data_IF_282461551645
#
_entry.id   IF_282461551645
#
_cell.length_a   1.000
_cell.length_b   1.000
_cell.length_c   1.000
_cell.angle_alpha   90.00
_cell.angle_beta   90.00
_cell.angle_gamma   90.00
#
_symmetry.space_group_name_H-M   'P 1'
#
loop_
_entity.id
_entity.type
_entity.pdbx_description
1 polymer ?
2 branched ?
3 non-polymer ?
4 non-polymer ?
5 non-polymer ?
6 non-polymer ?
7 non-polymer ?
8 water ?
#
# COMPACT_ATOMS: atom_id res chain seq x y z
N UNK A 1 -14.17 -13.32 -6.98
CA UNK A 1 -13.89 -11.85 -6.93
C UNK A 1 -12.42 -11.52 -7.13
N UNK A 2 -11.55 -12.44 -6.75
CA UNK A 2 -10.11 -12.24 -6.90
C UNK A 2 -9.53 -11.32 -5.84
N UNK A 3 -8.37 -10.72 -6.13
CA UNK A 3 -7.73 -9.85 -5.17
C UNK A 3 -7.97 -8.41 -5.53
N UNK A 4 -8.79 -7.75 -4.72
CA UNK A 4 -8.96 -6.31 -4.83
C UNK A 4 -8.54 -5.67 -3.51
N UNK A 5 -7.56 -4.77 -3.58
CA UNK A 5 -7.07 -4.08 -2.41
C UNK A 5 -7.51 -2.61 -2.53
N UNK A 6 -7.40 -1.86 -1.43
CA UNK A 6 -7.77 -0.43 -1.49
C UNK A 6 -6.90 0.37 -0.51
N UNK A 7 -6.66 1.64 -0.83
CA UNK A 7 -6.04 2.59 0.09
C UNK A 7 -7.14 3.31 0.89
N UNK A 8 -6.94 3.45 2.20
CA UNK A 8 -7.86 4.20 3.05
C UNK A 8 -7.07 5.01 4.05
N UNK A 9 -7.61 6.17 4.47
CA UNK A 9 -7.01 6.93 5.57
C UNK A 9 -6.78 8.39 5.23
N UNK A 10 -6.59 8.69 3.94
CA UNK A 10 -6.35 10.05 3.49
C UNK A 10 -7.53 10.67 2.74
N UNK A 11 -8.68 10.03 2.83
CA UNK A 11 -9.88 10.51 2.12
C UNK A 11 -10.74 11.46 2.94
N UNK A 12 -10.20 11.92 4.07
CA UNK A 12 -10.83 12.96 4.88
C UNK A 12 -11.21 12.49 6.26
N UNK A 13 -12.52 12.47 6.53
CA UNK A 13 -13.06 12.01 7.83
C UNK A 13 -13.90 10.75 7.61
N UNK A 14 -14.48 10.21 8.69
CA UNK A 14 -15.42 9.11 8.53
C UNK A 14 -16.62 9.53 7.67
N UNK A 15 -17.04 10.79 7.75
CA UNK A 15 -18.20 11.22 6.97
C UNK A 15 -17.91 11.44 5.48
N UNK A 16 -16.64 11.61 5.12
CA UNK A 16 -16.28 11.74 3.71
C UNK A 16 -15.92 10.42 3.06
N UNK A 17 -15.07 9.63 3.72
CA UNK A 17 -14.66 8.36 3.09
C UNK A 17 -15.12 7.10 3.82
N UNK A 18 -15.89 7.26 4.90
CA UNK A 18 -16.37 6.13 5.69
C UNK A 18 -15.31 5.65 6.66
N UNK A 19 -15.75 4.93 7.68
CA UNK A 19 -14.82 4.33 8.64
C UNK A 19 -14.05 3.19 7.99
N UNK A 20 -12.97 2.77 8.63
CA UNK A 20 -12.28 1.56 8.18
C UNK A 20 -13.22 0.36 8.21
N UNK A 21 -14.00 0.23 9.29
CA UNK A 21 -14.96 -0.86 9.40
C UNK A 21 -15.93 -0.88 8.21
N UNK A 22 -16.42 0.30 7.82
CA UNK A 22 -17.33 0.36 6.66
C UNK A 22 -16.67 -0.22 5.41
N UNK A 23 -15.41 0.13 5.17
CA UNK A 23 -14.67 -0.40 4.03
C UNK A 23 -14.62 -1.94 4.09
N UNK A 24 -14.29 -2.45 5.27
CA UNK A 24 -14.20 -3.91 5.41
C UNK A 24 -15.54 -4.59 5.24
N UNK A 25 -16.57 -4.03 5.89
CA UNK A 25 -17.91 -4.58 5.84
C UNK A 25 -18.50 -4.58 4.41
N UNK A 26 -18.02 -3.69 3.55
CA UNK A 26 -18.54 -3.60 2.17
C UNK A 26 -18.34 -4.90 1.40
N UNK A 27 -17.33 -5.68 1.79
CA UNK A 27 -16.99 -6.92 1.09
C UNK A 27 -16.27 -6.78 -0.24
N UNK A 28 -15.91 -5.55 -0.61
CA UNK A 28 -15.25 -5.31 -1.90
C UNK A 28 -13.76 -5.65 -1.90
N UNK A 29 -13.16 -5.73 -0.72
CA UNK A 29 -11.71 -5.74 -0.60
C UNK A 29 -11.20 -6.91 0.22
N UNK A 30 -10.05 -7.45 -0.15
CA UNK A 30 -9.43 -8.39 0.76
C UNK A 30 -8.15 -7.89 1.42
N UNK A 31 -7.76 -6.65 1.12
CA UNK A 31 -6.61 -6.03 1.78
C UNK A 31 -6.77 -4.52 1.75
N UNK A 32 -6.46 -3.87 2.87
CA UNK A 32 -6.56 -2.41 2.99
C UNK A 32 -5.18 -1.89 3.40
N UNK A 33 -4.71 -0.86 2.71
CA UNK A 33 -3.47 -0.20 3.06
C UNK A 33 -3.84 1.12 3.71
N UNK A 34 -3.46 1.30 4.98
CA UNK A 34 -3.76 2.52 5.74
C UNK A 34 -2.74 3.61 5.44
N UNK A 35 -3.23 4.79 5.05
CA UNK A 35 -2.37 5.91 4.70
C UNK A 35 -2.60 7.01 5.76
N UNK A 36 -1.59 7.40 6.54
CA UNK A 36 -0.20 6.94 6.42
C UNK A 36 0.56 7.24 7.69
N UNK A 37 1.73 6.60 7.84
CA UNK A 37 2.63 6.87 8.95
C UNK A 37 3.75 7.82 8.49
N UNK A 38 3.97 8.86 9.27
CA UNK A 38 5.08 9.79 9.07
C UNK A 38 6.25 9.31 9.93
N UNK A 39 7.43 9.14 9.31
CA UNK A 39 8.61 8.72 10.04
C UNK A 39 9.71 9.77 9.98
N UNK A 40 10.63 9.72 10.95
CA UNK A 40 11.63 10.76 11.13
C UNK A 40 13.04 10.27 10.91
N UNK A 41 13.74 10.92 9.99
CA UNK A 41 15.15 10.63 9.68
C UNK A 41 16.05 10.85 10.90
N UNK A 42 15.63 11.67 11.86
CA UNK A 42 16.44 11.89 13.07
C UNK A 42 16.13 10.93 14.23
N UNK A 43 15.21 9.98 13.98
CA UNK A 43 14.86 8.97 14.99
C UNK A 43 13.75 9.30 15.98
N UNK A 44 13.14 10.48 15.85
CA UNK A 44 11.92 10.81 16.60
C UNK A 44 10.85 9.75 16.34
N UNK A 45 10.03 9.44 17.34
CA UNK A 45 8.94 8.47 17.15
C UNK A 45 8.06 8.89 15.97
N UNK A 46 7.61 7.93 15.17
CA UNK A 46 6.69 8.24 14.07
C UNK A 46 5.42 8.92 14.53
N UNK A 47 4.78 9.66 13.62
CA UNK A 47 3.44 10.23 13.84
C UNK A 47 2.45 9.59 12.87
N UNK A 48 1.38 9.01 13.42
CA UNK A 48 0.31 8.50 12.58
C UNK A 48 -0.48 9.67 11.99
N UNK A 49 -0.80 9.60 10.70
CA UNK A 49 -1.62 10.63 10.08
C UNK A 49 -2.77 9.99 9.30
N UNK A 50 -3.93 9.88 9.95
CA UNK A 50 -5.14 9.41 9.25
C UNK A 50 -6.09 10.58 9.00
N UNK A 51 -5.51 11.74 8.70
CA UNK A 51 -6.28 12.96 8.42
C UNK A 51 -7.31 13.27 9.49
N UNK A 52 -8.53 13.54 9.03
CA UNK A 52 -9.62 13.90 9.93
C UNK A 52 -10.41 12.70 10.47
N UNK A 53 -9.89 11.48 10.28
CA UNK A 53 -10.53 10.30 10.88
C UNK A 53 -10.42 10.29 12.39
N UNK A 54 -9.24 10.65 12.91
CA UNK A 54 -8.94 10.58 14.34
C UNK A 54 -7.58 11.22 14.61
N UNK A 55 -7.42 11.72 15.82
CA UNK A 55 -6.10 12.10 16.35
C UNK A 55 -5.64 11.02 17.33
N UNK A 56 -6.49 10.69 18.30
CA UNK A 56 -6.32 9.47 19.09
C UNK A 56 -6.97 8.37 18.28
N UNK A 57 -6.15 7.56 17.64
CA UNK A 57 -6.63 6.54 16.72
C UNK A 57 -6.61 5.14 17.34
N UNK A 58 -6.42 5.09 18.65
CA UNK A 58 -6.37 3.79 19.34
C UNK A 58 -7.70 3.03 19.25
N UNK A 59 -8.80 3.78 19.09
CA UNK A 59 -10.12 3.15 18.96
C UNK A 59 -10.34 2.47 17.61
N UNK A 60 -9.38 2.63 16.69
CA UNK A 60 -9.42 1.85 15.44
C UNK A 60 -9.14 0.37 15.68
N UNK A 61 -8.59 0.02 16.84
CA UNK A 61 -8.30 -1.37 17.16
C UNK A 61 -9.44 -2.32 16.84
N UNK A 62 -10.65 -2.02 17.33
CA UNK A 62 -11.78 -2.94 17.12
C UNK A 62 -12.12 -3.06 15.63
N UNK A 63 -11.90 -1.99 14.87
CA UNK A 63 -12.21 -2.02 13.43
C UNK A 63 -11.19 -2.87 12.68
N UNK A 64 -9.91 -2.67 13.02
CA UNK A 64 -8.83 -3.50 12.48
C UNK A 64 -9.10 -4.98 12.76
N UNK A 65 -9.43 -5.31 14.00
CA UNK A 65 -9.69 -6.72 14.35
C UNK A 65 -10.93 -7.28 13.64
N UNK A 66 -11.97 -6.45 13.51
CA UNK A 66 -13.16 -6.83 12.74
C UNK A 66 -12.74 -7.20 11.31
N UNK A 67 -11.95 -6.33 10.69
CA UNK A 67 -11.45 -6.58 9.33
C UNK A 67 -10.69 -7.92 9.24
N UNK A 68 -9.76 -8.11 10.17
CA UNK A 68 -8.91 -9.29 10.14
C UNK A 68 -9.69 -10.59 10.35
N UNK A 69 -10.70 -10.53 11.20
CA UNK A 69 -11.58 -11.69 11.41
C UNK A 69 -12.49 -11.98 10.21
N UNK A 70 -12.58 -11.03 9.27
CA UNK A 70 -13.23 -11.25 7.96
C UNK A 70 -12.20 -11.60 6.87
N UNK A 71 -10.99 -11.98 7.29
CA UNK A 71 -9.90 -12.43 6.41
C UNK A 71 -9.24 -11.32 5.59
N UNK A 72 -9.47 -10.07 5.99
CA UNK A 72 -8.94 -8.91 5.27
C UNK A 72 -7.63 -8.51 5.91
N UNK A 73 -6.58 -8.40 5.11
CA UNK A 73 -5.26 -8.00 5.62
C UNK A 73 -5.20 -6.48 5.76
N UNK A 74 -4.59 -6.02 6.85
CA UNK A 74 -4.43 -4.59 7.11
C UNK A 74 -2.94 -4.25 7.12
N UNK A 75 -2.50 -3.41 6.19
CA UNK A 75 -1.11 -2.97 6.13
C UNK A 75 -1.06 -1.48 6.42
N UNK A 76 0.02 -1.01 7.05
CA UNK A 76 0.20 0.41 7.28
C UNK A 76 1.25 0.96 6.34
N UNK A 77 0.94 2.05 5.65
CA UNK A 77 1.87 2.66 4.71
C UNK A 77 2.71 3.74 5.36
N UNK A 78 4.03 3.65 5.18
CA UNK A 78 4.94 4.75 5.48
C UNK A 78 4.88 5.71 4.30
N UNK A 79 4.38 6.92 4.54
CA UNK A 79 4.10 7.86 3.46
C UNK A 79 4.97 9.09 3.36
N UNK A 80 5.85 9.27 4.34
CA UNK A 80 6.59 10.52 4.48
C UNK A 80 7.78 10.28 5.39
N UNK A 81 8.98 10.65 4.92
CA UNK A 81 10.19 10.60 5.73
C UNK A 81 10.68 12.03 5.91
N UNK A 82 10.61 12.50 7.15
CA UNK A 82 10.99 13.87 7.47
C UNK A 82 12.52 13.91 7.57
N UNK A 83 13.20 14.62 6.65
CA UNK A 83 14.66 14.51 6.55
C UNK A 83 15.40 15.27 7.65
N UNK A 84 16.65 14.87 7.89
CA UNK A 84 17.52 15.63 8.76
C UNK A 84 18.90 15.70 8.11
N UNK A 85 19.65 16.75 8.41
CA UNK A 85 21.05 16.84 7.97
C UNK A 85 21.99 16.20 8.97
N UNK A 86 21.46 15.93 10.18
CA UNK A 86 22.22 15.30 11.25
C UNK A 86 22.53 13.84 10.94
N UNK A 87 23.75 13.44 11.29
CA UNK A 87 24.17 12.05 11.20
C UNK A 87 23.75 11.39 12.52
N UNK A 88 22.76 10.49 12.43
CA UNK A 88 22.19 9.86 13.61
C UNK A 88 22.36 8.36 13.49
N UNK A 89 22.86 7.73 14.54
CA UNK A 89 23.15 6.29 14.53
C UNK A 89 21.89 5.46 14.72
N UNK A 90 21.84 4.33 14.02
CA UNK A 90 20.84 3.29 14.26
C UNK A 90 19.41 3.67 13.93
N UNK A 91 19.22 4.67 13.07
CA UNK A 91 17.84 5.14 12.79
C UNK A 91 16.96 4.02 12.19
N UNK A 92 17.48 3.31 11.19
CA UNK A 92 16.69 2.27 10.53
C UNK A 92 16.40 1.11 11.48
N UNK A 93 17.43 0.63 12.17
CA UNK A 93 17.28 -0.44 13.18
C UNK A 93 16.22 -0.04 14.19
N UNK A 94 16.32 1.21 14.67
CA UNK A 94 15.41 1.69 15.71
C UNK A 94 13.97 1.81 15.21
N UNK A 95 13.80 2.20 13.94
CA UNK A 95 12.44 2.28 13.39
C UNK A 95 11.83 0.89 13.29
N UNK A 96 12.61 -0.09 12.80
CA UNK A 96 12.12 -1.46 12.72
C UNK A 96 11.66 -1.93 14.11
N UNK A 97 12.47 -1.65 15.13
CA UNK A 97 12.10 -2.01 16.50
C UNK A 97 10.82 -1.31 16.98
N UNK A 98 10.71 -0.01 16.67
CA UNK A 98 9.52 0.76 17.02
C UNK A 98 8.28 0.13 16.37
N UNK A 99 8.39 -0.19 15.07
CA UNK A 99 7.25 -0.76 14.35
C UNK A 99 6.85 -2.12 14.93
N UNK A 100 7.83 -2.98 15.20
CA UNK A 100 7.61 -4.30 15.79
C UNK A 100 6.84 -4.16 17.10
N UNK A 101 7.32 -3.27 17.97
CA UNK A 101 6.76 -3.06 19.31
C UNK A 101 5.36 -2.43 19.28
N UNK A 102 5.16 -1.49 18.35
CA UNK A 102 3.95 -0.68 18.36
C UNK A 102 2.83 -1.12 17.44
N UNK A 103 3.13 -2.01 16.50
CA UNK A 103 2.12 -2.47 15.54
C UNK A 103 2.09 -3.98 15.32
N UNK A 104 3.12 -4.70 15.78
CA UNK A 104 3.23 -6.12 15.46
C UNK A 104 3.46 -7.02 16.67
N UNK A 105 3.05 -6.51 17.84
CA UNK A 105 3.25 -7.25 19.09
C UNK A 105 1.98 -7.39 19.94
N UNK A 106 0.85 -6.89 19.43
CA UNK A 106 -0.41 -6.94 20.19
C UNK A 106 -0.42 -6.00 21.39
N UNK A 107 0.54 -5.06 21.42
CA UNK A 107 0.66 -4.13 22.55
C UNK A 107 -0.01 -2.79 22.28
N UNK A 108 -0.06 -1.92 23.29
CA UNK A 108 -0.82 -0.67 23.20
C UNK A 108 -0.10 0.42 22.41
N UNK A 109 -0.23 0.37 21.08
CA UNK A 109 0.40 1.36 20.20
C UNK A 109 -0.61 2.34 19.62
N UNK A 110 -0.21 3.10 18.60
CA UNK A 110 -1.07 4.16 18.05
C UNK A 110 -2.40 3.69 17.48
N UNK A 111 -2.48 2.42 17.06
CA UNK A 111 -3.72 1.85 16.55
C UNK A 111 -4.34 0.88 17.55
N UNK A 112 -3.94 1.00 18.82
CA UNK A 112 -4.42 0.10 19.85
C UNK A 112 -3.70 -1.24 19.88
N UNK A 113 -4.33 -2.24 20.50
CA UNK A 113 -3.66 -3.51 20.81
C UNK A 113 -3.81 -4.50 19.66
N UNK A 114 -3.08 -4.23 18.57
CA UNK A 114 -3.23 -4.96 17.32
C UNK A 114 -1.98 -5.71 16.92
N UNK A 115 -2.15 -6.69 16.05
CA UNK A 115 -1.08 -7.19 15.21
C UNK A 115 -1.47 -6.85 13.78
N UNK A 116 -0.89 -5.78 13.22
CA UNK A 116 -1.14 -5.50 11.81
C UNK A 116 -0.59 -6.62 10.94
N UNK A 117 -1.03 -6.68 9.69
CA UNK A 117 -0.53 -7.69 8.77
C UNK A 117 0.73 -7.30 8.03
N UNK A 118 1.06 -6.01 8.00
CA UNK A 118 2.32 -5.62 7.35
C UNK A 118 2.50 -4.13 7.14
N UNK A 119 3.52 -3.80 6.35
CA UNK A 119 3.96 -2.43 6.09
C UNK A 119 4.10 -2.24 4.58
N UNK A 120 3.54 -1.14 4.07
CA UNK A 120 3.77 -0.69 2.71
C UNK A 120 4.66 0.55 2.75
N UNK A 121 5.49 0.74 1.72
CA UNK A 121 6.27 1.97 1.61
C UNK A 121 5.88 2.72 0.33
N UNK A 122 5.49 3.99 0.49
CA UNK A 122 5.16 4.85 -0.64
C UNK A 122 6.39 5.24 -1.45
N UNK A 123 6.14 5.68 -2.69
CA UNK A 123 7.20 6.15 -3.57
C UNK A 123 7.60 7.58 -3.21
N UNK A 124 8.43 7.68 -2.17
CA UNK A 124 8.84 8.97 -1.60
C UNK A 124 10.32 8.90 -1.23
N UNK A 125 10.99 10.05 -1.09
CA UNK A 125 12.40 10.02 -0.68
C UNK A 125 12.59 9.36 0.68
N UNK A 126 13.66 8.59 0.81
CA UNK A 126 14.06 8.07 2.11
C UNK A 126 14.89 9.16 2.83
N UNK A 127 15.60 8.79 3.87
CA UNK A 127 16.38 9.76 4.62
C UNK A 127 17.87 9.67 4.35
N UNK A 128 18.63 10.52 5.05
CA UNK A 128 20.08 10.43 5.09
C UNK A 128 20.49 9.31 6.05
N UNK A 129 19.62 9.01 7.03
CA UNK A 129 19.83 7.93 7.99
C UNK A 129 18.90 6.75 7.73
N UNK A 130 17.61 7.04 7.57
CA UNK A 130 16.62 5.97 7.34
C UNK A 130 16.67 5.49 5.89
N UNK A 131 16.89 4.19 5.71
CA UNK A 131 16.99 3.59 4.36
C UNK A 131 15.95 2.48 4.18
N UNK A 132 15.15 2.57 3.12
CA UNK A 132 14.04 1.65 2.91
C UNK A 132 14.46 0.19 2.70
N UNK A 133 15.51 -0.07 1.90
CA UNK A 133 15.89 -1.46 1.68
C UNK A 133 16.36 -2.10 3.00
N UNK A 134 17.11 -1.31 3.76
CA UNK A 134 17.57 -1.74 5.08
C UNK A 134 16.37 -2.00 6.02
N UNK A 135 15.37 -1.14 5.95
CA UNK A 135 14.16 -1.30 6.78
C UNK A 135 13.42 -2.60 6.43
N UNK A 136 13.28 -2.87 5.13
CA UNK A 136 12.60 -4.08 4.65
C UNK A 136 13.33 -5.32 5.16
N UNK A 137 14.66 -5.33 5.03
CA UNK A 137 15.43 -6.47 5.52
C UNK A 137 15.31 -6.63 7.04
N UNK A 138 15.34 -5.53 7.77
CA UNK A 138 15.21 -5.57 9.23
C UNK A 138 13.84 -6.11 9.65
N UNK A 139 12.78 -5.64 9.00
CA UNK A 139 11.43 -6.11 9.33
C UNK A 139 11.27 -7.59 9.02
N UNK A 140 11.79 -8.03 7.89
CA UNK A 140 11.68 -9.44 7.57
C UNK A 140 12.45 -10.33 8.56
N UNK A 141 13.52 -9.76 9.14
CA UNK A 141 14.36 -10.45 10.13
C UNK A 141 13.87 -10.30 11.57
N UNK A 142 12.67 -9.72 11.73
CA UNK A 142 12.03 -9.46 13.04
C UNK A 142 11.95 -10.69 13.95
N UNK A 143 12.21 -10.48 15.24
CA UNK A 143 12.08 -11.54 16.24
C UNK A 143 10.61 -11.78 16.57
N UNK A 144 9.94 -12.48 15.66
CA UNK A 144 8.52 -12.81 15.79
C UNK A 144 8.17 -14.04 14.97
N UNK A 145 7.12 -14.75 15.38
CA UNK A 145 6.58 -15.88 14.61
C UNK A 145 5.41 -15.42 13.73
N UNK A 146 5.02 -14.16 13.89
CA UNK A 146 3.96 -13.55 13.10
C UNK A 146 4.45 -13.31 11.66
N UNK A 147 3.54 -13.43 10.70
CA UNK A 147 3.88 -13.04 9.33
C UNK A 147 3.70 -11.54 9.15
N UNK A 148 4.78 -10.87 8.77
CA UNK A 148 4.72 -9.44 8.44
C UNK A 148 4.87 -9.34 6.94
N UNK A 149 3.77 -9.00 6.25
CA UNK A 149 3.82 -8.79 4.81
C UNK A 149 4.49 -7.46 4.54
N UNK A 150 5.32 -7.43 3.50
CA UNK A 150 6.02 -6.20 3.13
C UNK A 150 5.69 -5.86 1.69
N UNK A 151 5.44 -4.59 1.45
CA UNK A 151 5.04 -4.16 0.12
C UNK A 151 5.56 -2.77 -0.16
N UNK A 152 5.50 -2.41 -1.44
CA UNK A 152 5.78 -1.02 -1.83
C UNK A 152 4.77 -0.56 -2.86
N UNK A 153 4.62 0.77 -2.97
CA UNK A 153 3.70 1.38 -3.94
C UNK A 153 4.48 2.23 -4.96
N UNK A 154 5.31 1.56 -5.80
CA UNK A 154 6.06 2.31 -6.80
C UNK A 154 5.15 2.93 -7.87
N UNK A 155 5.60 4.02 -8.50
CA UNK A 155 4.92 4.49 -9.69
C UNK A 155 5.19 3.51 -10.83
N UNK A 156 4.46 3.65 -11.92
CA UNK A 156 4.58 2.65 -12.99
C UNK A 156 5.89 2.72 -13.79
N UNK A 157 6.65 3.81 -13.63
CA UNK A 157 7.96 3.90 -14.28
C UNK A 157 8.92 2.92 -13.61
N UNK A 158 9.51 2.01 -14.41
CA UNK A 158 10.52 1.08 -13.94
C UNK A 158 11.90 1.46 -14.47
N UNK A 159 12.92 1.54 -13.60
CA UNK A 159 12.86 1.31 -12.15
C UNK A 159 12.29 2.51 -11.41
N UNK A 160 11.71 2.25 -10.24
CA UNK A 160 11.20 3.35 -9.41
C UNK A 160 12.37 4.01 -8.67
N UNK A 161 12.54 5.31 -8.84
CA UNK A 161 13.67 6.05 -8.27
C UNK A 161 13.79 5.86 -6.77
N UNK A 162 12.65 5.85 -6.07
CA UNK A 162 12.63 5.82 -4.61
C UNK A 162 12.64 4.42 -4.02
N UNK A 163 12.04 3.47 -4.74
CA UNK A 163 11.79 2.14 -4.16
C UNK A 163 12.56 0.98 -4.79
N UNK A 164 13.31 1.25 -5.86
CA UNK A 164 13.99 0.16 -6.55
C UNK A 164 14.87 -0.65 -5.60
N UNK A 165 15.64 0.01 -4.72
CA UNK A 165 16.48 -0.75 -3.79
C UNK A 165 15.66 -1.67 -2.90
N UNK A 166 14.57 -1.15 -2.35
CA UNK A 166 13.70 -1.96 -1.51
C UNK A 166 13.13 -3.15 -2.30
N UNK A 167 12.77 -2.92 -3.56
CA UNK A 167 12.25 -3.97 -4.43
C UNK A 167 13.32 -5.06 -4.67
N UNK A 168 14.56 -4.62 -4.91
CA UNK A 168 15.64 -5.55 -5.25
C UNK A 168 16.17 -6.35 -4.05
N UNK A 169 15.67 -6.07 -2.84
CA UNK A 169 15.93 -6.97 -1.71
C UNK A 169 15.32 -8.36 -1.96
N UNK A 170 14.36 -8.41 -2.90
CA UNK A 170 13.56 -9.61 -3.19
C UNK A 170 12.65 -10.02 -2.03
N UNK A 171 12.45 -9.11 -1.07
CA UNK A 171 11.69 -9.46 0.14
C UNK A 171 10.32 -8.80 0.21
N UNK A 172 9.88 -8.18 -0.88
CA UNK A 172 8.53 -7.63 -0.93
C UNK A 172 7.54 -8.68 -1.41
N UNK A 173 6.48 -8.85 -0.64
CA UNK A 173 5.41 -9.77 -1.00
C UNK A 173 4.52 -9.23 -2.11
N UNK A 174 4.21 -7.93 -2.04
CA UNK A 174 3.30 -7.28 -3.01
C UNK A 174 3.92 -6.00 -3.51
N UNK A 175 3.63 -5.67 -4.77
CA UNK A 175 3.88 -4.32 -5.29
C UNK A 175 2.57 -3.76 -5.78
N UNK A 176 2.26 -2.55 -5.32
CA UNK A 176 1.07 -1.83 -5.79
C UNK A 176 1.55 -0.80 -6.80
N UNK A 177 1.60 -1.20 -8.07
CA UNK A 177 2.22 -0.37 -9.10
C UNK A 177 1.21 0.68 -9.55
N UNK A 178 1.56 1.95 -9.35
CA UNK A 178 0.60 3.02 -9.56
C UNK A 178 0.53 3.54 -10.99
N UNK A 179 -0.63 3.31 -11.60
CA UNK A 179 -0.91 3.74 -12.97
C UNK A 179 -1.87 4.93 -12.95
N UNK A 180 -1.57 5.92 -12.12
CA UNK A 180 -2.40 7.13 -12.09
C UNK A 180 -1.57 8.37 -11.87
N UNK A 181 -2.23 9.53 -11.99
CA UNK A 181 -1.54 10.81 -12.18
C UNK A 181 -0.77 10.79 -13.52
N UNK A 182 -0.10 11.88 -13.86
CA UNK A 182 0.56 11.95 -15.17
C UNK A 182 1.93 11.27 -15.22
N UNK A 183 2.00 10.15 -15.93
CA UNK A 183 3.22 9.40 -16.16
C UNK A 183 3.14 8.76 -17.56
N UNK A 184 4.30 8.49 -18.19
CA UNK A 184 4.26 7.92 -19.55
C UNK A 184 3.66 6.52 -19.64
N UNK A 185 3.44 5.88 -18.50
CA UNK A 185 2.99 4.48 -18.48
C UNK A 185 1.52 4.28 -18.12
N UNK A 186 0.80 5.36 -17.88
CA UNK A 186 -0.65 5.25 -17.60
C UNK A 186 -1.46 4.85 -18.83
N UNK A 187 -2.65 4.32 -18.58
CA UNK A 187 -3.66 4.14 -19.63
C UNK A 187 -4.15 5.51 -20.08
N UNK A 188 -4.25 5.72 -21.39
CA UNK A 188 -5.00 6.86 -21.94
C UNK A 188 -6.06 6.32 -22.89
N UNK A 189 -7.06 7.14 -23.22
CA UNK A 189 -8.20 6.66 -23.99
C UNK A 189 -7.78 5.95 -25.29
N UNK A 190 -8.21 4.70 -25.43
CA UNK A 190 -7.89 3.88 -26.60
C UNK A 190 -6.42 3.54 -26.74
N UNK A 191 -5.68 3.66 -25.65
CA UNK A 191 -4.25 3.44 -25.73
C UNK A 191 -3.67 2.81 -24.47
N UNK A 192 -3.74 1.47 -24.38
CA UNK A 192 -3.15 0.73 -23.27
C UNK A 192 -1.70 0.32 -23.53
N UNK A 193 -1.11 0.73 -24.65
CA UNK A 193 0.19 0.18 -25.04
C UNK A 193 1.28 0.38 -23.98
N UNK A 194 1.38 1.60 -23.44
CA UNK A 194 2.40 1.91 -22.45
C UNK A 194 2.15 1.16 -21.15
N UNK A 195 0.88 1.05 -20.75
CA UNK A 195 0.51 0.29 -19.56
C UNK A 195 0.88 -1.18 -19.74
N UNK A 196 0.56 -1.76 -20.90
CA UNK A 196 0.93 -3.15 -21.17
C UNK A 196 2.44 -3.37 -21.07
N UNK A 197 3.22 -2.46 -21.67
CA UNK A 197 4.67 -2.60 -21.64
C UNK A 197 5.22 -2.47 -20.22
N UNK A 198 4.68 -1.53 -19.45
CA UNK A 198 5.07 -1.38 -18.06
C UNK A 198 4.74 -2.62 -17.23
N UNK A 199 3.56 -3.18 -17.44
CA UNK A 199 3.16 -4.38 -16.72
C UNK A 199 4.06 -5.56 -17.09
N UNK A 200 4.43 -5.66 -18.37
CA UNK A 200 5.43 -6.66 -18.78
C UNK A 200 6.75 -6.48 -18.03
N UNK A 201 7.22 -5.23 -17.96
CA UNK A 201 8.50 -4.91 -17.31
C UNK A 201 8.46 -5.23 -15.82
N UNK A 202 7.38 -4.80 -15.14
CA UNK A 202 7.25 -5.07 -13.70
C UNK A 202 7.16 -6.55 -13.39
N UNK A 203 6.29 -7.27 -14.10
CA UNK A 203 6.09 -8.68 -13.81
C UNK A 203 7.34 -9.51 -14.13
N UNK A 204 8.03 -9.21 -15.23
CA UNK A 204 9.25 -9.94 -15.59
C UNK A 204 10.46 -9.61 -14.72
N UNK A 205 10.57 -8.36 -14.29
CA UNK A 205 11.74 -7.94 -13.50
C UNK A 205 11.59 -8.24 -12.00
N UNK A 206 10.36 -8.40 -11.54
CA UNK A 206 10.10 -8.72 -10.13
C UNK A 206 9.28 -10.03 -10.03
N UNK A 207 9.84 -11.15 -10.54
CA UNK A 207 9.07 -12.39 -10.54
C UNK A 207 8.78 -12.91 -9.13
N UNK A 208 9.59 -12.44 -8.16
CA UNK A 208 9.51 -12.88 -6.76
C UNK A 208 8.35 -12.24 -5.99
N UNK A 209 7.69 -11.25 -6.58
CA UNK A 209 6.62 -10.50 -5.89
C UNK A 209 5.32 -10.57 -6.66
N UNK A 210 4.19 -10.51 -5.95
CA UNK A 210 2.89 -10.42 -6.60
C UNK A 210 2.67 -8.96 -7.00
N UNK A 211 2.25 -8.75 -8.25
CA UNK A 211 2.11 -7.41 -8.84
C UNK A 211 0.64 -7.03 -8.94
N UNK A 212 0.27 -5.95 -8.25
CA UNK A 212 -1.06 -5.35 -8.39
C UNK A 212 -0.97 -4.16 -9.33
N UNK A 213 -2.01 -3.99 -10.13
CA UNK A 213 -2.16 -2.80 -10.93
C UNK A 213 -2.97 -1.83 -10.06
N UNK A 214 -2.35 -0.72 -9.64
CA UNK A 214 -3.07 0.27 -8.82
C UNK A 214 -3.68 1.33 -9.74
N UNK A 215 -5.01 1.44 -9.67
CA UNK A 215 -5.80 2.24 -10.61
C UNK A 215 -6.73 3.19 -9.89
N UNK A 216 -7.03 4.35 -10.51
CA UNK A 216 -7.94 5.28 -9.86
C UNK A 216 -9.40 4.89 -10.06
N UNK A 217 -10.21 5.07 -9.02
CA UNK A 217 -11.63 4.69 -9.06
C UNK A 217 -12.51 5.79 -9.66
N UNK A 218 -11.91 6.94 -9.98
CA UNK A 218 -12.67 8.08 -10.51
C UNK A 218 -12.17 8.55 -11.88
N UNK A 219 -13.10 8.90 -12.80
CA UNK A 219 -12.71 9.42 -14.10
C UNK A 219 -12.06 10.81 -14.02
N UNK A 220 -12.10 11.43 -12.84
CA UNK A 220 -11.47 12.72 -12.61
C UNK A 220 -9.96 12.65 -12.36
N UNK A 221 -9.38 11.44 -12.42
CA UNK A 221 -7.93 11.31 -12.33
C UNK A 221 -7.34 10.71 -13.60
N UNK A 222 -6.18 11.24 -14.01
CA UNK A 222 -5.44 10.67 -15.15
C UNK A 222 -5.15 9.21 -14.88
N UNK A 223 -5.30 8.37 -15.91
CA UNK A 223 -5.07 6.93 -15.78
C UNK A 223 -6.33 6.11 -15.59
N UNK A 224 -7.48 6.77 -15.46
CA UNK A 224 -8.74 6.08 -15.24
C UNK A 224 -9.05 5.11 -16.38
N UNK A 225 -9.38 3.88 -16.02
CA UNK A 225 -9.75 2.86 -17.00
C UNK A 225 -11.24 2.53 -16.81
N UNK A 226 -12.11 2.88 -17.78
CA UNK A 226 -13.52 2.53 -17.60
C UNK A 226 -13.65 1.01 -17.34
N UNK A 227 -14.60 0.61 -16.47
CA UNK A 227 -14.70 -0.81 -16.11
C UNK A 227 -14.79 -1.77 -17.29
N UNK A 228 -15.54 -1.42 -18.34
CA UNK A 228 -15.62 -2.31 -19.50
C UNK A 228 -14.26 -2.49 -20.17
N UNK A 229 -13.49 -1.41 -20.26
CA UNK A 229 -12.14 -1.48 -20.82
C UNK A 229 -11.25 -2.37 -19.92
N UNK A 230 -11.34 -2.15 -18.61
CA UNK A 230 -10.58 -2.97 -17.67
C UNK A 230 -10.91 -4.46 -17.84
N UNK A 231 -12.19 -4.77 -17.92
CA UNK A 231 -12.63 -6.16 -17.96
C UNK A 231 -12.36 -6.88 -19.27
N UNK A 232 -12.55 -6.17 -20.38
CA UNK A 232 -12.51 -6.81 -21.70
C UNK A 232 -11.19 -6.62 -22.43
N UNK A 233 -10.41 -5.60 -22.08
CA UNK A 233 -9.13 -5.41 -22.75
C UNK A 233 -7.96 -5.61 -21.80
N UNK A 234 -7.98 -4.91 -20.68
CA UNK A 234 -6.77 -4.84 -19.86
C UNK A 234 -6.49 -6.13 -19.11
N UNK A 235 -7.46 -6.58 -18.33
CA UNK A 235 -7.29 -7.78 -17.52
C UNK A 235 -6.96 -9.03 -18.36
N UNK A 236 -7.64 -9.23 -19.52
CA UNK A 236 -7.27 -10.40 -20.33
C UNK A 236 -5.79 -10.42 -20.74
N UNK A 237 -5.23 -9.25 -21.04
CA UNK A 237 -3.82 -9.15 -21.40
C UNK A 237 -2.87 -9.31 -20.20
N UNK A 238 -3.10 -8.55 -19.13
CA UNK A 238 -2.12 -8.54 -18.03
C UNK A 238 -2.17 -9.81 -17.16
N UNK A 239 -3.32 -10.48 -17.13
CA UNK A 239 -3.47 -11.70 -16.33
C UNK A 239 -2.66 -12.88 -16.88
N UNK A 240 -2.07 -12.72 -18.07
CA UNK A 240 -1.16 -13.74 -18.60
C UNK A 240 0.13 -13.85 -17.78
N UNK A 241 0.48 -12.80 -17.04
CA UNK A 241 1.64 -12.87 -16.13
C UNK A 241 1.31 -13.75 -14.92
N UNK A 242 2.19 -14.70 -14.61
CA UNK A 242 1.91 -15.63 -13.50
C UNK A 242 1.86 -14.92 -12.16
N UNK A 243 2.59 -13.82 -12.05
CA UNK A 243 2.59 -13.04 -10.80
C UNK A 243 1.68 -11.81 -10.81
N UNK A 244 0.76 -11.74 -11.78
CA UNK A 244 -0.26 -10.71 -11.71
C UNK A 244 -1.26 -11.09 -10.61
N UNK A 245 -1.44 -10.19 -9.65
CA UNK A 245 -2.21 -10.48 -8.43
C UNK A 245 -3.63 -9.94 -8.42
N UNK A 246 -3.85 -8.81 -9.08
CA UNK A 246 -5.15 -8.17 -9.05
C UNK A 246 -5.05 -6.66 -9.12
N UNK A 247 -6.08 -6.00 -8.61
CA UNK A 247 -6.24 -4.55 -8.75
C UNK A 247 -6.22 -3.88 -7.39
N UNK A 248 -5.39 -2.84 -7.25
CA UNK A 248 -5.38 -1.98 -6.08
C UNK A 248 -6.16 -0.71 -6.40
N UNK A 249 -7.16 -0.40 -5.57
CA UNK A 249 -8.03 0.73 -5.82
C UNK A 249 -7.52 2.00 -5.13
N UNK A 250 -7.21 3.02 -5.92
CA UNK A 250 -6.97 4.36 -5.39
C UNK A 250 -8.26 5.16 -5.59
N UNK A 251 -9.04 5.40 -4.54
CA UNK A 251 -8.82 4.97 -3.15
C UNK A 251 -10.22 4.73 -2.57
N UNK A 252 -10.32 4.49 -1.26
CA UNK A 252 -11.63 4.21 -0.68
C UNK A 252 -12.60 5.37 -0.83
N UNK A 253 -12.11 6.60 -0.71
CA UNK A 253 -12.95 7.77 -0.88
C UNK A 253 -13.67 7.72 -2.26
N UNK A 254 -12.90 7.60 -3.33
CA UNK A 254 -13.49 7.58 -4.67
C UNK A 254 -14.37 6.35 -4.87
N UNK A 255 -13.91 5.19 -4.38
CA UNK A 255 -14.64 3.94 -4.58
C UNK A 255 -15.97 3.91 -3.83
N UNK A 256 -16.01 4.55 -2.67
CA UNK A 256 -17.23 4.61 -1.85
C UNK A 256 -18.40 5.19 -2.66
N UNK A 257 -18.11 6.20 -3.47
CA UNK A 257 -19.12 6.88 -4.27
C UNK A 257 -19.27 6.34 -5.67
N UNK A 258 -18.15 5.92 -6.28
CA UNK A 258 -18.16 5.49 -7.68
C UNK A 258 -18.50 4.01 -7.85
N UNK A 259 -18.28 3.23 -6.78
CA UNK A 259 -18.49 1.77 -6.81
C UNK A 259 -17.76 1.13 -7.98
N UNK A 260 -16.52 1.56 -8.20
CA UNK A 260 -15.69 1.03 -9.28
C UNK A 260 -15.35 -0.44 -9.06
N UNK A 261 -14.95 -0.79 -7.83
CA UNK A 261 -14.58 -2.17 -7.54
C UNK A 261 -15.76 -3.14 -7.77
N UNK A 262 -16.99 -2.65 -7.61
CA UNK A 262 -18.19 -3.47 -7.86
C UNK A 262 -18.32 -3.90 -9.31
N UNK A 263 -17.69 -3.14 -10.21
CA UNK A 263 -17.85 -3.33 -11.64
C UNK A 263 -16.75 -4.17 -12.27
N UNK A 264 -15.76 -4.55 -11.47
CA UNK A 264 -14.66 -5.42 -11.94
C UNK A 264 -15.18 -6.87 -12.07
N UNK A 265 -14.80 -7.53 -13.15
CA UNK A 265 -15.22 -8.90 -13.46
C UNK A 265 -14.90 -9.89 -12.34
N UNK A 266 -15.71 -10.95 -12.23
CA UNK A 266 -15.49 -12.01 -11.25
C UNK A 266 -14.30 -12.88 -11.64
#
# INVERSE_FOLDING_TARGET
GGNIVVYWGQGGSDNSEGSLKEACKSGHYNMIVLEELITYDNGRDPDLNLGAHCVNCTSLQQEIKYCQLKLIKILLQIGQVTPTKEDTKDTTKDLSQYLDSNFFSGKSGPLGEVYLDGIDIASVPEGLNLKFDELVQALNDSATSRRIYLSASPNCVYPDYYLDKAIQTQKLDFLFVQFFYALPCIYTQGLPEDLFQAMKTWTSNVPESKIFMALPATPDLNGYIPPRVLNKEILPAVTQASNFAGVMIFDRYFDRFRKYSSKIKR
#
